data_IF_154125134829
#
_entry.id   IF_154125134829
#
_cell.length_a   1.000
_cell.length_b   1.000
_cell.length_c   1.000
_cell.angle_alpha   90.00
_cell.angle_beta   90.00
_cell.angle_gamma   90.00
#
_symmetry.space_group_name_H-M   'P 1'
#
loop_
_entity.id
_entity.type
_entity.pdbx_description
1 polymer ?
#
# COMPACT_ATOMS: atom_id res chain seq x y z
N UNK A 1 -10.01 -1.68 8.74
CA UNK A 1 -8.91 -0.78 9.15
C UNK A 1 -7.89 0.35 8.24
N UNK A 2 -7.83 1.87 8.56
CA UNK A 2 -7.10 1.99 7.08
C UNK A 2 -5.58 1.85 7.07
N UNK A 3 -5.09 1.28 6.08
CA UNK A 3 -3.01 1.43 6.38
C UNK A 3 -2.91 2.76 6.68
N UNK A 4 -1.61 2.67 7.43
CA UNK A 4 -0.88 3.62 7.89
C UNK A 4 0.72 4.11 7.22
N UNK A 5 1.23 4.36 7.49
CA UNK A 5 2.67 5.49 7.06
C UNK A 5 3.51 3.95 7.52
N UNK A 6 4.61 3.35 6.86
CA UNK A 6 5.52 2.07 7.06
C UNK A 6 4.37 0.57 7.35
N UNK A 7 3.26 1.00 7.08
CA UNK A 7 2.50 -0.74 6.60
C UNK A 7 2.89 -1.53 6.11
N UNK A 8 3.32 -2.44 6.24
CA UNK A 8 3.18 -2.99 4.90
C UNK A 8 1.23 -3.58 4.41
N UNK A 9 1.60 -3.50 2.87
CA UNK A 9 0.17 -4.08 2.05
C UNK A 9 0.55 -4.79 0.93
N UNK A 10 -0.45 -5.79 0.54
CA UNK A 10 -0.80 -6.29 -0.80
C UNK A 10 -1.35 -5.63 -1.51
N UNK A 11 -1.59 -4.72 -2.95
CA UNK A 11 -1.79 -4.68 -3.74
C UNK A 11 -1.90 -4.62 -5.31
N UNK A 12 -2.76 -4.15 -6.27
CA UNK A 12 -2.81 -4.20 -7.24
C UNK A 12 -2.43 -3.25 -8.47
N UNK A 13 -1.45 -3.15 -9.29
CA UNK A 13 -1.24 -2.31 -10.17
C UNK A 13 -1.82 -1.97 -11.26
N UNK A 14 -2.39 -2.92 -11.21
CA UNK A 14 -3.14 -2.88 -12.98
C UNK A 14 -2.68 -4.27 -13.84
N UNK A 15 -1.78 -4.51 -13.03
CA UNK A 15 -1.34 -6.65 -13.69
C UNK A 15 -2.14 -7.57 -12.85
N UNK A 16 -2.00 -8.69 -13.06
CA UNK A 16 -2.71 -10.00 -12.93
C UNK A 16 -1.80 -9.86 -11.46
N UNK A 17 -1.02 -10.01 -11.24
CA UNK A 17 -0.15 -10.33 -9.65
C UNK A 17 -0.31 -9.45 -9.08
N UNK A 18 -0.79 -9.87 -7.35
CA UNK A 18 -0.71 -9.25 -6.20
C UNK A 18 0.70 -9.22 -6.28
N UNK A 19 0.81 -7.37 -5.59
CA UNK A 19 2.05 -7.23 -5.07
C UNK A 19 2.37 -6.60 -4.19
N UNK A 20 3.11 -6.73 -3.43
CA UNK A 20 3.57 -6.28 -2.01
C UNK A 20 4.37 -5.25 -1.70
N UNK A 21 4.29 -4.18 -0.58
CA UNK A 21 5.06 -3.11 -0.63
C UNK A 21 5.00 -2.56 0.76
N UNK A 22 5.65 -1.35 1.02
CA UNK A 22 5.49 -1.01 1.82
C UNK A 22 5.19 0.80 2.06
N UNK A 23 3.88 1.13 2.61
CA UNK A 23 3.64 2.64 2.56
C UNK A 23 4.59 3.54 3.20
N UNK A 24 5.14 4.13 2.61
CA UNK A 24 6.29 5.78 2.70
C UNK A 24 5.52 6.79 2.73
N UNK A 25 4.34 6.76 2.37
CA UNK A 25 3.32 8.16 2.59
C UNK A 25 2.08 7.84 2.49
N UNK A 26 1.35 8.53 3.35
CA UNK A 26 -0.39 8.28 3.32
C UNK A 26 -0.68 10.13 2.65
N UNK A 27 -1.48 9.91 1.84
CA UNK A 27 -2.55 11.32 1.37
C UNK A 27 -3.87 11.14 1.51
N UNK A 28 -4.44 12.54 2.00
CA UNK A 28 -6.03 12.72 2.29
C UNK A 28 -6.64 11.40 2.75
N UNK A 29 -6.11 10.83 4.25
CA UNK A 29 -6.56 10.08 5.38
C UNK A 29 -7.62 9.63 5.11
N UNK A 30 -8.49 8.43 4.89
CA UNK A 30 -9.74 8.17 4.74
C UNK A 30 -10.58 7.60 3.67
N UNK A 31 -11.77 7.59 3.25
CA UNK A 31 -12.18 6.60 1.91
C UNK A 31 -11.40 6.72 0.46
N UNK A 32 -10.82 8.01 0.59
CA UNK A 32 -9.92 8.60 -0.42
C UNK A 32 -8.53 8.57 -0.87
N UNK A 33 -8.09 7.50 0.43
CA UNK A 33 -6.73 8.00 0.91
C UNK A 33 -6.06 6.89 -0.45
N UNK A 34 -4.52 8.09 -0.45
CA UNK A 34 -3.83 7.74 -1.71
C UNK A 34 -2.63 7.15 -1.05
N UNK A 35 -2.17 6.18 -1.67
CA UNK A 35 -0.39 5.60 -0.64
C UNK A 35 0.45 5.71 -1.52
N UNK A 36 1.68 5.93 -1.16
CA UNK A 36 2.74 5.89 -1.61
C UNK A 36 3.26 4.91 -1.14
N UNK A 37 3.43 3.61 -2.08
CA UNK A 37 4.24 2.32 -2.15
C UNK A 37 5.44 2.07 -2.39
N UNK A 38 5.96 1.68 -1.72
CA UNK A 38 7.77 0.94 -1.86
C UNK A 38 7.72 -0.47 -2.21
N UNK A 39 7.68 -1.00 -3.87
CA UNK A 39 7.72 -1.77 -3.81
C UNK A 39 8.57 -3.53 -3.48
N UNK A 40 8.33 -4.15 -2.90
CA UNK A 40 9.25 -4.70 -2.02
C UNK A 40 9.80 -5.54 -3.17
N UNK A 41 10.15 -6.10 -4.07
CA UNK A 41 10.03 -6.83 -5.10
C UNK A 41 11.33 -5.98 -5.89
N UNK A 42 10.71 -4.53 -7.04
CA UNK A 42 11.06 -4.09 -7.60
C UNK A 42 11.80 -2.74 -7.01
N UNK A 43 11.27 -2.81 -5.91
CA UNK A 43 12.50 -1.12 -5.24
C UNK A 43 11.76 0.14 -5.75
N UNK A 44 10.63 -0.03 -6.42
CA UNK A 44 10.06 1.30 -7.17
C UNK A 44 9.04 2.08 -6.48
N UNK A 45 8.37 3.11 -6.97
CA UNK A 45 7.64 3.82 -6.23
C UNK A 45 6.35 3.98 -6.49
N UNK A 46 5.16 3.52 -6.41
CA UNK A 46 4.23 3.39 -7.08
C UNK A 46 3.16 3.91 -6.01
N UNK A 47 1.90 4.94 -6.73
CA UNK A 47 0.70 5.52 -6.06
C UNK A 47 -0.31 4.52 -6.34
N UNK A 48 -1.19 4.34 -5.36
CA UNK A 48 -1.98 3.21 -5.46
C UNK A 48 -3.37 4.22 -4.70
N UNK A 49 -4.44 3.72 -4.75
CA UNK A 49 -5.78 4.06 -3.61
C UNK A 49 -5.99 2.97 -2.76
N UNK A 50 -7.32 3.63 -2.11
CA UNK A 50 -7.44 2.37 -0.98
C UNK A 50 -8.30 0.96 -1.60
N UNK A 51 -8.99 1.08 -2.34
CA UNK A 51 -9.55 0.44 -3.47
C UNK A 51 -8.76 -0.66 -3.95
N UNK A 52 -6.92 -0.43 -4.29
CA UNK A 52 -6.20 -1.40 -4.95
C UNK A 52 -5.40 -2.31 -3.67
N UNK A 53 -5.62 -1.85 -2.18
CA UNK A 53 -4.98 -2.78 -1.81
C UNK A 53 -5.76 -3.59 -0.98
N UNK A 54 -5.12 -4.80 -0.97
CA UNK A 54 -5.85 -6.51 -0.87
C UNK A 54 -5.25 -6.60 0.42
N UNK A 55 -6.59 -7.47 1.40
CA UNK A 55 -6.41 -7.40 2.95
C UNK A 55 -6.03 -6.88 4.16
N UNK A 56 -5.99 -6.70 4.81
CA UNK A 56 -5.68 -6.06 6.17
C UNK A 56 -3.94 -5.66 6.09
N UNK A 57 -4.05 -4.80 6.65
CA UNK A 57 -2.33 -3.78 6.13
C UNK A 57 -1.68 -4.49 7.79
N UNK A 58 -0.16 -5.14 7.78
CA UNK A 58 0.56 -5.60 8.10
C UNK A 58 1.33 -4.86 8.83
N UNK A 59 1.09 -3.88 10.67
CA UNK A 59 2.05 -2.49 11.31
C UNK A 59 3.46 -3.55 11.65
N UNK A 60 4.21 -2.57 10.89
CA UNK A 60 5.68 -2.46 11.18
C UNK A 60 5.89 -3.29 12.45
N UNK A 61 6.16 -4.63 12.65
CA UNK A 61 6.62 -5.17 14.29
C UNK A 61 6.04 -5.21 14.95
N UNK A 62 5.32 -5.69 15.73
CA UNK A 62 4.80 -5.73 16.79
C UNK A 62 6.44 -6.59 18.01
#
# INVERSE_FOLDING_TARGET
MFPAEHDRVAYRDGREDLHRGRIEEVRDPGPHAVYRIRNERTNELQVITQEQIEGEPEPPGS
#
